data_IF_355216072133
#
_entry.id   IF_355216072133
#
_cell.length_a   1.000
_cell.length_b   1.000
_cell.length_c   1.000
_cell.angle_alpha   90.00
_cell.angle_beta   90.00
_cell.angle_gamma   90.00
#
_symmetry.space_group_name_H-M   'P 1'
#
loop_
_entity.id
_entity.type
_entity.pdbx_description
1 polymer ?
#
# COMPACT_ATOMS: atom_id res chain seq x y z
N UNK A 1 -5.73 2.08 5.95
CA UNK A 1 -5.41 3.08 4.72
C UNK A 1 -4.09 3.82 4.86
N UNK A 2 -3.44 4.60 4.13
CA UNK A 2 -2.37 5.43 4.79
C UNK A 2 -2.67 6.84 3.97
N UNK A 3 -3.38 7.94 5.08
CA UNK A 3 -3.09 9.54 4.74
C UNK A 3 -2.05 10.36 5.02
N UNK A 4 -1.94 11.50 4.27
CA UNK A 4 -0.74 12.69 4.86
C UNK A 4 -1.54 13.45 4.51
N UNK A 5 -0.66 14.95 5.61
CA UNK A 5 -1.22 15.98 5.62
C UNK A 5 -0.61 16.62 3.93
N UNK A 6 0.01 16.16 3.39
CA UNK A 6 0.79 17.16 2.06
C UNK A 6 0.54 15.98 0.80
N UNK A 7 0.33 16.32 -0.67
CA UNK A 7 0.58 15.16 -1.56
C UNK A 7 1.75 15.20 -2.55
N UNK A 8 2.88 15.96 -1.32
CA UNK A 8 4.10 15.61 -2.11
C UNK A 8 5.13 14.69 -2.15
N UNK A 9 6.23 14.65 -2.90
CA UNK A 9 7.03 13.61 -3.15
C UNK A 9 7.33 12.92 -1.59
N UNK A 10 8.04 13.89 -0.56
CA UNK A 10 7.93 13.29 0.77
C UNK A 10 7.16 12.33 1.17
N UNK A 11 5.94 13.01 1.14
CA UNK A 11 4.42 12.23 1.70
C UNK A 11 4.25 10.73 0.66
N UNK A 12 4.49 10.74 -0.36
CA UNK A 12 4.70 9.42 -1.14
C UNK A 12 5.45 8.65 -0.93
N UNK A 13 6.95 8.85 -0.10
CA UNK A 13 7.94 8.24 -0.14
C UNK A 13 7.68 7.62 1.65
N UNK A 14 7.18 8.55 2.84
CA UNK A 14 6.59 8.34 3.73
C UNK A 14 5.74 7.38 4.46
N UNK A 15 4.92 7.30 2.61
CA UNK A 15 3.66 6.58 2.90
C UNK A 15 4.00 5.30 2.47
N UNK A 16 4.89 5.31 1.08
CA UNK A 16 5.53 3.64 1.04
C UNK A 16 5.97 3.15 2.52
N UNK A 17 6.97 3.52 2.77
CA UNK A 17 7.45 2.92 3.87
C UNK A 17 6.27 2.79 5.07
N UNK A 18 5.28 3.37 5.49
CA UNK A 18 4.33 3.09 6.51
C UNK A 18 3.28 1.57 5.59
N UNK A 19 2.88 1.46 4.66
CA UNK A 19 2.84 0.25 3.88
C UNK A 19 3.65 -1.10 4.01
N UNK A 20 4.72 -0.85 3.73
CA UNK A 20 6.02 -1.56 3.88
C UNK A 20 6.24 -2.73 5.55
N UNK A 21 6.14 -0.91 6.41
CA UNK A 21 5.89 -1.66 7.78
C UNK A 21 4.56 -2.26 8.08
N UNK A 22 3.36 -1.69 7.47
CA UNK A 22 1.91 -2.68 7.87
C UNK A 22 2.13 -3.91 7.64
N UNK A 23 3.05 -4.60 5.87
CA UNK A 23 2.90 -5.77 5.40
C UNK A 23 3.66 -6.58 6.39
N UNK A 24 5.33 -6.01 7.03
CA UNK A 24 6.02 -6.68 7.66
C UNK A 24 4.98 -7.09 8.83
N UNK A 25 4.94 -6.04 9.37
CA UNK A 25 3.92 -6.36 10.82
C UNK A 25 2.69 -7.27 11.06
N UNK A 26 1.84 -7.77 9.60
CA UNK A 26 0.84 -8.46 9.73
C UNK A 26 1.86 -9.80 9.25
N UNK A 27 2.50 -9.99 8.58
CA UNK A 27 3.28 -11.05 8.39
C UNK A 27 3.98 -11.46 9.71
N UNK A 28 4.11 -11.36 10.75
CA UNK A 28 4.79 -11.38 11.97
C UNK A 28 3.62 -11.74 12.97
N UNK A 29 2.57 -11.18 12.94
CA UNK A 29 1.23 -11.82 13.30
C UNK A 29 0.33 -12.77 12.32
N UNK A 30 0.68 -13.31 11.29
CA UNK A 30 -0.52 -14.09 10.57
C UNK A 30 -1.18 -13.19 10.07
N UNK A 31 -1.33 -12.11 10.10
CA UNK A 31 -2.26 -11.58 8.95
C UNK A 31 -1.51 -11.06 7.60
N UNK A 32 -2.40 -11.49 6.38
CA UNK A 32 -2.04 -10.62 5.15
C UNK A 32 -2.39 -9.40 4.84
N UNK A 33 -1.56 -8.79 4.34
CA UNK A 33 -1.49 -7.37 3.78
C UNK A 33 -1.07 -7.28 2.49
N UNK A 34 -2.41 -6.87 1.50
CA UNK A 34 -2.15 -6.58 0.30
C UNK A 34 -2.34 -4.63 -0.01
N UNK A 35 -0.67 -4.15 -0.60
CA UNK A 35 -0.70 -2.81 -0.79
C UNK A 35 -2.30 -2.87 -2.10
N UNK A 36 -2.67 -1.86 -2.21
CA UNK A 36 -3.52 -1.59 -3.12
C UNK A 36 -2.98 0.33 -3.45
N UNK A 37 -2.26 0.66 -4.23
CA UNK A 37 -1.34 1.69 -4.38
C UNK A 37 -1.90 2.64 -6.13
N UNK A 38 -2.61 1.57 -6.93
CA UNK A 38 -3.22 2.54 -8.09
C UNK A 38 -4.31 2.92 -8.00
N UNK A 39 -5.37 2.80 -6.82
CA UNK A 39 -6.53 3.23 -7.10
C UNK A 39 -6.42 4.66 -6.39
N UNK A 40 -5.11 5.34 -5.64
CA UNK A 40 -4.94 6.29 -5.13
C UNK A 40 -4.28 7.48 -6.16
N UNK A 41 -3.65 7.21 -7.05
CA UNK A 41 -2.87 7.23 -8.35
C UNK A 41 -3.69 8.48 -9.28
N UNK A 42 -5.00 7.91 -9.32
CA UNK A 42 -6.03 8.77 -10.33
C UNK A 42 -6.57 9.87 -9.11
N UNK A 43 -6.44 11.25 -9.37
CA UNK A 43 -6.81 12.52 -8.83
C UNK A 43 -8.52 12.27 -8.51
N UNK A 44 -9.34 12.06 -9.34
CA UNK A 44 -10.83 11.78 -9.05
C UNK A 44 -11.16 10.83 -8.44
N UNK A 45 -10.69 9.96 -8.13
CA UNK A 45 -10.85 8.70 -7.22
C UNK A 45 -10.31 9.43 -6.05
N UNK A 46 -9.15 9.91 -5.89
CA UNK A 46 -8.87 10.49 -4.46
C UNK A 46 -9.44 11.74 -4.25
N UNK A 47 -10.29 12.34 -4.62
CA UNK A 47 -11.43 13.80 -4.47
C UNK A 47 -12.62 13.07 -4.22
N UNK A 48 -12.84 11.79 -4.81
CA UNK A 48 -14.16 11.52 -4.35
C UNK A 48 -13.71 10.62 -2.73
N UNK A 49 -12.87 10.05 -2.80
CA UNK A 49 -12.30 9.21 -1.25
C UNK A 49 -12.32 10.19 -0.32
N UNK A 50 -11.79 11.56 -0.30
CA UNK A 50 -11.56 12.58 0.59
C UNK A 50 -13.60 13.41 0.84
N UNK A 51 -13.96 13.62 -0.15
CA UNK A 51 -15.37 14.19 0.13
C UNK A 51 -16.53 13.05 0.54
N UNK A 52 -15.87 12.05 0.26
CA UNK A 52 -17.04 10.89 0.63
C UNK A 52 -17.04 10.39 2.54
N UNK A 53 -15.71 10.48 2.11
CA UNK A 53 -15.30 10.14 3.55
C UNK A 53 -14.68 10.83 4.70
N UNK A 54 -14.75 12.06 4.29
CA UNK A 54 -14.26 13.15 5.23
C UNK A 54 -12.71 13.02 5.52
N UNK A 55 -12.08 12.38 4.84
CA UNK A 55 -10.66 12.50 5.10
C UNK A 55 -9.36 14.04 5.60
N UNK A 56 -9.14 14.37 6.89
CA UNK A 56 -8.69 15.24 6.44
C UNK A 56 -7.27 15.44 6.26
N UNK A 57 -7.00 14.51 5.04
CA UNK A 57 -5.78 14.54 4.51
C UNK A 57 -5.80 13.92 3.23
N UNK A 58 -4.39 13.57 2.52
CA UNK A 58 -4.42 13.08 1.04
C UNK A 58 -4.25 11.62 1.32
N UNK A 59 -5.59 10.73 0.86
CA UNK A 59 -4.99 9.71 0.38
C UNK A 59 -3.73 9.02 -0.59
N UNK A 60 -2.73 8.12 0.25
CA UNK A 60 -1.80 7.94 0.13
C UNK A 60 -1.33 6.25 -0.57
N UNK A 61 -2.20 5.93 0.15
CA UNK A 61 -2.50 4.17 -0.11
C UNK A 61 -3.12 3.34 0.33
N UNK A 62 -3.74 2.37 -0.02
CA UNK A 62 -4.84 1.66 0.19
C UNK A 62 -4.05 0.00 0.87
N UNK A 63 -4.57 -0.47 1.52
CA UNK A 63 -4.94 -1.79 1.73
C UNK A 63 -5.55 -3.02 2.03
N UNK A 64 -5.66 -4.02 1.32
CA UNK A 64 -6.57 -5.10 2.07
C UNK A 64 -6.13 -5.79 3.03
N UNK A 65 -6.60 -5.75 3.98
CA UNK A 65 -6.32 -7.13 5.14
C UNK A 65 -7.32 -7.98 5.31
N UNK A 66 -6.65 -9.00 5.56
CA UNK A 66 -7.71 -10.47 5.87
C UNK A 66 -6.19 -11.07 6.06
N UNK A 67 -6.97 -12.59 6.74
CA UNK A 67 -6.24 -13.42 7.39
C UNK A 67 -5.20 -14.46 6.03
N UNK A 68 -4.32 -14.86 6.93
CA UNK A 68 -3.59 -15.17 5.58
C UNK A 68 -4.18 -16.92 5.31
N UNK A 69 -4.45 -16.85 3.86
CA UNK A 69 -4.95 -18.06 2.77
C UNK A 69 -3.36 -19.11 3.29
N UNK A 70 -3.65 -20.11 2.72
CA UNK A 70 -2.99 -20.99 2.83
C UNK A 70 -1.46 -20.59 1.90
N UNK A 71 0.02 -20.80 2.26
CA UNK A 71 0.91 -20.74 1.65
C UNK A 71 1.36 -20.71 -0.01
N UNK A 72 1.03 -19.81 -0.14
CA UNK A 72 1.39 -19.66 -1.94
C UNK A 72 0.51 -18.66 -2.72
N UNK A 73 0.29 -17.55 -2.11
CA UNK A 73 -0.43 -16.26 -2.97
C UNK A 73 -0.19 -14.89 -2.44
N UNK A 74 0.86 -15.11 -1.86
CA UNK A 74 1.96 -13.94 -1.74
C UNK A 74 2.72 -12.93 -3.00
N UNK A 75 2.80 -12.22 -3.17
CA UNK A 75 3.30 -10.92 -4.31
C UNK A 75 5.12 -11.77 -4.41
N UNK A 76 5.19 -12.65 -5.69
CA UNK A 76 6.62 -13.48 -5.65
C UNK A 76 7.52 -12.05 -6.01
N UNK A 77 8.23 -12.36 -5.36
CA UNK A 77 9.50 -11.46 -5.53
C UNK A 77 10.30 -11.17 -6.65
N UNK A 78 10.38 -10.46 -7.95
CA UNK A 78 10.95 -10.07 -8.76
C UNK A 78 12.22 -10.61 -8.56
N UNK A 79 12.48 -12.33 -9.13
CA UNK A 79 13.84 -12.71 -9.59
C UNK A 79 14.50 -12.45 -10.45
N UNK A 80 15.41 -11.03 -10.07
CA UNK A 80 16.89 -11.14 -11.10
C UNK A 80 17.71 -11.56 -11.35
N UNK A 81 17.50 -12.59 -12.18
CA UNK A 81 17.95 -13.52 -13.21
C UNK A 81 19.16 -12.97 -13.71
N UNK A 82 20.18 -12.40 -13.46
CA UNK A 82 21.47 -11.63 -14.35
C UNK A 82 21.98 -13.50 -14.93
N UNK A 83 21.46 -13.47 -16.27
CA UNK A 83 22.15 -14.77 -17.04
C UNK A 83 23.58 -13.71 -17.75
N UNK A 84 24.62 -13.84 -17.30
CA UNK A 84 25.69 -13.52 -17.64
C UNK A 84 26.00 -14.84 -18.45
N UNK A 85 26.10 -15.26 -19.18
CA UNK A 85 27.22 -16.06 -20.24
C UNK A 85 27.82 -15.65 -21.54
#
# INVERSE_FOLDING_TARGET
MVISTDDRRPDHVRAGAALQAAVLAGRSTGVAVRPVVHVVHRRAWRAGLIERHGFAGFPQALAIIGAKGPVGTGPRAASCRRSDS
#
